data_IF_455415921213
#
_entry.id   IF_455415921213
#
_cell.length_a   1.000
_cell.length_b   1.000
_cell.length_c   1.000
_cell.angle_alpha   90.00
_cell.angle_beta   90.00
_cell.angle_gamma   90.00
#
_symmetry.space_group_name_H-M   'P 1'
#
loop_
_entity.id
_entity.type
_entity.pdbx_description
1 polymer ?
#
# COMPACT_ATOMS: atom_id res chain seq x y z
N UNK A 1 0.76 -12.68 44.14
CA UNK A 1 -0.35 -12.71 44.67
C UNK A 1 -1.25 -12.85 43.59
N UNK A 2 -1.87 -13.99 43.28
CA UNK A 2 -3.04 -14.69 42.34
C UNK A 2 -4.29 -13.79 42.10
N UNK A 3 -3.58 -12.97 41.16
CA UNK A 3 -4.96 -12.31 40.23
C UNK A 3 -6.13 -13.42 39.91
N UNK A 4 -7.34 -13.25 40.95
CA UNK A 4 -8.26 -14.30 40.30
C UNK A 4 -8.91 -13.81 39.07
N UNK A 5 -8.55 -15.04 38.19
CA UNK A 5 -9.67 -14.91 36.30
C UNK A 5 -10.90 -14.66 36.83
N UNK A 6 -11.46 -13.78 36.80
CA UNK A 6 -12.75 -12.83 36.79
C UNK A 6 -13.67 -13.55 36.32
N UNK A 7 -13.69 -13.77 34.79
CA UNK A 7 -14.21 -14.36 33.79
C UNK A 7 -14.21 -16.21 34.13
N UNK A 8 -13.20 -16.77 34.67
CA UNK A 8 -13.39 -18.00 35.31
C UNK A 8 -14.65 -18.10 36.23
N UNK A 9 -14.53 -17.31 37.33
CA UNK A 9 -15.88 -16.68 38.50
C UNK A 9 -17.03 -16.61 37.61
N UNK A 10 -16.70 -16.04 36.84
CA UNK A 10 -18.44 -15.72 36.46
C UNK A 10 -18.74 -16.67 35.55
N UNK A 11 -18.06 -17.72 34.75
CA UNK A 11 -18.44 -18.42 33.68
C UNK A 11 -18.70 -19.62 34.72
N UNK A 12 -17.96 -19.77 35.97
CA UNK A 12 -18.75 -20.93 36.99
C UNK A 12 -19.98 -20.56 37.44
N UNK A 13 -20.07 -19.02 38.12
CA UNK A 13 -21.52 -18.81 38.48
C UNK A 13 -22.64 -18.85 37.37
N UNK A 14 -22.68 -18.70 36.08
CA UNK A 14 -23.44 -19.13 35.36
C UNK A 14 -23.61 -20.31 34.88
N UNK A 15 -22.76 -21.16 34.71
CA UNK A 15 -23.04 -22.82 34.35
C UNK A 15 -23.66 -23.38 35.57
N UNK A 16 -23.54 -23.17 37.05
CA UNK A 16 -24.12 -23.17 38.03
C UNK A 16 -25.62 -22.88 38.12
N UNK A 17 -25.61 -21.60 37.75
CA UNK A 17 -27.32 -21.23 37.49
C UNK A 17 -27.95 -21.80 36.93
N UNK A 18 -27.88 -22.23 35.31
CA UNK A 18 -27.72 -22.92 34.35
C UNK A 18 -28.16 -24.31 34.78
N UNK A 19 -27.21 -25.44 35.80
CA UNK A 19 -27.97 -26.75 36.23
C UNK A 19 -29.02 -26.33 37.05
N UNK A 20 -29.08 -25.58 37.96
CA UNK A 20 -30.31 -25.15 38.90
C UNK A 20 -31.29 -24.86 38.29
N UNK A 21 -31.67 -23.93 37.23
CA UNK A 21 -32.81 -23.89 36.47
C UNK A 21 -33.18 -24.79 35.56
N UNK A 22 -32.15 -24.89 34.63
CA UNK A 22 -32.61 -25.80 33.39
C UNK A 22 -32.06 -27.47 33.15
N UNK A 23 -31.48 -28.09 34.56
CA UNK A 23 -31.48 -29.51 35.17
C UNK A 23 -30.21 -29.92 33.76
N UNK A 24 -29.73 -29.48 32.99
CA UNK A 24 -28.82 -29.67 31.93
C UNK A 24 -27.37 -28.47 32.03
N UNK A 25 -26.28 -29.64 32.02
CA UNK A 25 -25.04 -29.05 32.12
C UNK A 25 -24.47 -28.23 31.36
N UNK A 26 -24.89 -26.84 31.05
CA UNK A 26 -24.46 -26.42 29.49
C UNK A 26 -23.10 -25.37 29.98
N UNK A 27 -22.13 -25.60 29.56
CA UNK A 27 -21.06 -25.09 30.16
C UNK A 27 -21.02 -23.51 29.29
N UNK A 28 -21.38 -22.53 29.86
CA UNK A 28 -21.35 -21.08 29.31
C UNK A 28 -19.97 -20.33 29.77
N UNK A 29 -19.23 -20.32 28.47
CA UNK A 29 -18.37 -19.10 28.93
C UNK A 29 -18.42 -17.77 28.56
N UNK A 30 -18.00 -17.20 29.70
CA UNK A 30 -18.26 -15.54 29.09
C UNK A 30 -17.08 -15.59 28.47
N UNK A 31 -17.20 -15.10 27.14
CA UNK A 31 -16.22 -14.18 26.78
C UNK A 31 -16.32 -12.63 27.40
N UNK A 32 -14.61 -12.32 27.26
CA UNK A 32 -15.22 -10.91 27.63
C UNK A 32 -15.31 -9.86 26.50
N UNK A 33 -16.14 -8.74 26.47
CA UNK A 33 -16.03 -8.04 25.83
C UNK A 33 -14.94 -7.38 24.93
N UNK A 34 -14.95 -7.25 23.54
CA UNK A 34 -13.84 -7.06 22.64
C UNK A 34 -13.40 -6.03 23.43
N UNK A 35 -12.10 -5.44 23.78
CA UNK A 35 -11.56 -4.44 24.41
C UNK A 35 -11.30 -3.26 23.06
N UNK A 36 -11.90 -1.90 22.75
CA UNK A 36 -11.31 -1.96 21.46
C UNK A 36 -10.22 -0.58 21.64
N UNK A 37 -9.74 -0.72 23.06
CA UNK A 37 -8.39 -0.07 23.75
C UNK A 37 -7.69 -1.28 24.01
N UNK A 38 -6.56 -1.78 23.38
CA UNK A 38 -5.46 -2.58 24.10
C UNK A 38 -4.41 -1.55 24.53
N UNK A 39 -3.64 -1.89 25.16
CA UNK A 39 -2.37 -1.04 25.77
C UNK A 39 -1.66 -0.61 24.47
N UNK A 40 -1.56 -1.60 23.69
CA UNK A 40 -0.48 -1.52 22.11
C UNK A 40 -1.09 -0.22 21.91
N UNK A 41 -2.56 0.36 21.90
CA UNK A 41 -3.14 1.47 20.95
C UNK A 41 -2.35 2.62 22.31
N UNK A 42 -1.91 2.71 22.99
CA UNK A 42 -2.02 4.05 24.23
C UNK A 42 -0.63 4.59 23.49
N UNK A 43 0.24 3.78 22.42
CA UNK A 43 1.41 4.07 22.19
C UNK A 43 0.90 5.44 21.49
N UNK A 44 2.02 6.40 21.21
CA UNK A 44 1.86 7.44 20.54
C UNK A 44 1.59 7.70 18.80
N UNK A 45 1.99 6.09 18.31
CA UNK A 45 1.80 6.37 17.49
C UNK A 45 0.27 4.93 16.87
N UNK A 46 -0.49 4.79 17.62
CA UNK A 46 -1.77 4.03 17.59
C UNK A 46 -1.41 2.55 17.90
N UNK A 47 -0.59 2.05 18.70
CA UNK A 47 0.29 0.99 18.29
C UNK A 47 0.85 0.87 17.41
N UNK A 48 0.86 0.84 16.30
CA UNK A 48 2.22 0.84 15.41
C UNK A 48 3.95 0.80 15.88
N UNK A 49 4.64 0.24 15.49
CA UNK A 49 5.88 0.36 15.71
C UNK A 49 6.47 1.54 14.69
N UNK A 50 7.46 2.79 15.30
CA UNK A 50 7.80 3.73 14.58
C UNK A 50 8.38 3.54 13.22
N UNK A 51 8.54 2.37 12.82
CA UNK A 51 9.49 1.74 11.75
C UNK A 51 7.49 1.84 10.51
N UNK A 52 6.62 1.03 11.28
CA UNK A 52 5.26 0.82 11.08
C UNK A 52 4.93 2.14 10.52
N UNK A 53 5.02 3.06 11.58
CA UNK A 53 4.59 4.66 11.53
C UNK A 53 5.48 5.28 10.23
N UNK A 54 6.51 5.31 10.28
CA UNK A 54 7.01 6.24 8.78
C UNK A 54 6.74 5.17 7.18
N UNK A 55 6.89 3.42 7.55
CA UNK A 55 6.46 2.93 6.42
C UNK A 55 5.00 3.29 5.44
N UNK A 56 4.52 3.08 6.04
CA UNK A 56 2.51 4.07 5.91
C UNK A 56 2.52 5.37 5.62
N UNK A 57 3.14 6.19 6.34
CA UNK A 57 3.19 7.61 5.69
C UNK A 57 4.10 7.76 4.46
N UNK A 58 5.36 7.17 4.54
CA UNK A 58 6.62 7.45 3.31
C UNK A 58 5.83 6.60 1.68
N UNK A 59 5.26 5.30 1.81
CA UNK A 59 5.55 4.43 1.05
C UNK A 59 4.16 5.43 0.20
N UNK A 60 3.08 5.86 0.26
CA UNK A 60 2.70 6.63 -0.92
C UNK A 60 3.64 7.45 -2.02
N UNK A 61 4.64 8.50 -1.02
CA UNK A 61 5.08 9.14 -1.79
C UNK A 61 6.17 8.43 -2.43
N UNK A 62 6.93 7.17 -2.01
CA UNK A 62 8.04 6.40 -2.93
C UNK A 62 7.14 6.07 -3.64
N UNK A 63 6.02 5.83 -3.82
CA UNK A 63 5.37 5.46 -5.21
C UNK A 63 4.86 6.46 -5.77
N UNK A 64 5.03 7.53 -5.66
CA UNK A 64 5.02 8.85 -6.19
C UNK A 64 6.29 9.12 -7.26
N UNK A 65 6.96 9.11 -6.33
CA UNK A 65 8.73 9.59 -6.80
C UNK A 65 8.84 9.17 -8.23
N UNK A 66 8.45 7.43 -8.83
CA UNK A 66 8.31 7.13 -9.69
C UNK A 66 7.96 7.44 -10.89
N UNK A 67 6.90 8.44 -10.53
CA UNK A 67 5.89 9.46 -11.75
C UNK A 67 6.95 10.43 -12.40
N UNK A 68 7.59 11.13 -11.15
CA UNK A 68 8.53 12.18 -11.43
C UNK A 68 9.91 11.71 -12.50
N UNK A 69 10.15 10.51 -12.48
CA UNK A 69 11.17 9.99 -13.45
C UNK A 69 10.44 9.57 -14.61
N UNK A 70 9.27 8.94 -14.88
CA UNK A 70 8.66 8.68 -15.92
C UNK A 70 8.00 9.99 -16.31
N UNK A 71 7.88 10.85 -16.10
CA UNK A 71 7.51 12.13 -16.27
C UNK A 71 8.50 13.08 -17.74
N UNK A 72 9.72 12.88 -16.43
CA UNK A 72 11.37 13.22 -17.07
C UNK A 72 11.78 12.74 -18.14
N UNK A 73 11.61 11.31 -18.18
CA UNK A 73 12.08 10.59 -19.37
C UNK A 73 10.86 10.65 -20.74
N UNK A 74 9.76 10.88 -20.41
CA UNK A 74 8.41 11.50 -21.91
C UNK A 74 8.99 12.91 -22.23
N UNK A 75 9.11 13.90 -21.31
CA UNK A 75 10.03 15.25 -21.41
C UNK A 75 11.39 14.90 -22.57
N UNK A 76 12.21 14.33 -21.85
CA UNK A 76 13.28 14.29 -22.51
C UNK A 76 13.13 13.44 -24.02
N UNK A 77 12.31 12.29 -24.06
CA UNK A 77 12.13 12.06 -25.21
C UNK A 77 10.86 12.88 -26.58
N UNK A 78 10.56 13.72 -25.83
CA UNK A 78 9.86 14.89 -26.17
C UNK A 78 11.05 15.99 -27.28
N UNK A 79 11.50 16.55 -26.12
CA UNK A 79 12.64 17.49 -26.31
C UNK A 79 13.93 16.86 -27.78
N UNK A 80 14.47 15.66 -27.29
CA UNK A 80 15.24 14.91 -28.27
C UNK A 80 14.42 14.72 -29.75
N UNK A 81 13.09 15.17 -29.62
CA UNK A 81 12.17 14.44 -31.02
C UNK A 81 12.28 12.81 -31.30
N UNK A 82 12.90 11.78 -30.30
CA UNK A 82 12.96 10.47 -30.45
C UNK A 82 11.98 9.90 -30.78
N UNK A 83 10.94 10.13 -30.14
CA UNK A 83 9.59 9.60 -30.76
C UNK A 83 9.07 9.72 -32.30
N UNK A 84 9.75 11.06 -32.98
CA UNK A 84 10.12 10.70 -34.31
C UNK A 84 10.60 10.47 -35.25
N UNK A 85 11.78 10.52 -34.68
CA UNK A 85 12.96 9.44 -35.13
C UNK A 85 12.67 7.73 -35.30
N UNK A 86 11.79 7.43 -33.99
CA UNK A 86 10.96 5.76 -34.35
C UNK A 86 9.98 5.85 -35.22
N UNK A 87 8.84 6.86 -35.33
CA UNK A 87 8.30 6.73 -36.39
C UNK A 87 8.74 6.81 -37.86
N UNK A 88 10.01 7.77 -38.41
CA UNK A 88 10.30 7.57 -39.46
C UNK A 88 11.20 6.01 -39.72
N UNK A 89 11.51 5.96 -38.97
CA UNK A 89 12.09 4.23 -38.85
C UNK A 89 11.10 3.58 -38.90
N UNK A 90 9.79 3.78 -39.29
CA UNK A 90 8.90 2.68 -39.79
C UNK A 90 7.66 2.28 -38.63
N UNK A 91 8.37 2.57 -37.28
CA UNK A 91 7.37 2.69 -36.05
C UNK A 91 5.53 3.03 -36.30
N UNK A 92 4.53 2.58 -36.42
CA UNK A 92 3.04 3.23 -36.14
C UNK A 92 2.87 3.87 -34.80
N UNK A 93 2.64 5.02 -34.67
CA UNK A 93 2.32 5.89 -33.29
C UNK A 93 1.58 5.30 -32.73
N UNK A 94 0.79 4.63 -32.90
CA UNK A 94 -0.30 4.18 -32.34
C UNK A 94 0.56 3.02 -31.30
N UNK A 95 1.49 1.88 -31.98
CA UNK A 95 1.77 0.99 -31.35
C UNK A 95 3.13 1.77 -30.49
N UNK A 96 3.65 2.35 -31.03
CA UNK A 96 4.62 3.46 -30.03
C UNK A 96 3.61 3.82 -28.72
N UNK A 97 2.97 4.01 -28.29
CA UNK A 97 1.64 4.47 -26.82
C UNK A 97 1.44 3.16 -26.80
N UNK A 98 1.09 2.72 -26.99
CA UNK A 98 0.75 0.76 -25.95
C UNK A 98 2.19 0.42 -25.79
N UNK A 99 3.39 0.53 -26.29
CA UNK A 99 4.37 -0.28 -26.03
C UNK A 99 4.93 0.83 -24.84
N UNK A 100 5.22 2.31 -24.68
CA UNK A 100 5.22 3.12 -23.84
C UNK A 100 4.76 2.70 -22.51
N UNK A 101 3.44 2.68 -22.85
CA UNK A 101 2.17 2.54 -21.43
C UNK A 101 2.43 1.06 -20.54
N UNK A 102 2.89 0.34 -21.48
CA UNK A 102 3.24 -0.66 -20.84
C UNK A 102 4.73 -1.11 -20.22
N UNK A 103 5.59 -0.45 -20.63
CA UNK A 103 7.01 -0.21 -20.52
C UNK A 103 7.23 0.59 -19.16
N UNK A 104 6.42 1.55 -19.19
CA UNK A 104 6.65 2.04 -17.77
C UNK A 104 5.38 1.73 -17.08
N UNK A 105 4.28 0.86 -16.72
CA UNK A 105 3.31 0.34 -16.41
C UNK A 105 4.69 -0.94 -15.53
N UNK A 106 5.54 -1.39 -16.43
CA UNK A 106 6.18 -2.51 -16.42
C UNK A 106 7.42 -2.27 -15.16
N UNK A 107 7.97 -1.06 -15.49
CA UNK A 107 8.73 -0.19 -14.57
C UNK A 107 8.37 -0.14 -12.89
N UNK A 108 7.15 0.28 -13.16
CA UNK A 108 6.79 0.41 -11.96
C UNK A 108 6.10 -0.73 -11.04
N UNK A 109 5.78 -1.93 -11.52
CA UNK A 109 5.49 -3.10 -11.11
C UNK A 109 6.56 -3.78 -10.69
N UNK A 110 7.65 -3.82 -10.97
CA UNK A 110 9.66 -3.94 -10.72
C UNK A 110 9.75 -3.51 -9.73
N UNK A 111 9.55 -2.40 -9.19
CA UNK A 111 9.64 -1.31 -8.18
C UNK A 111 8.80 -1.72 -7.25
N UNK A 112 7.11 -2.20 -7.35
CA UNK A 112 6.01 -2.66 -6.37
C UNK A 112 6.24 -3.45 -6.00
N UNK A 113 7.07 -4.57 -6.48
CA UNK A 113 7.59 -6.15 -6.28
C UNK A 113 8.98 -6.20 -5.46
N UNK A 114 10.09 -5.29 -5.84
CA UNK A 114 11.02 -5.00 -4.84
C UNK A 114 10.84 -4.64 -3.58
N UNK A 115 9.28 -3.63 -3.61
CA UNK A 115 9.31 -2.98 -2.11
C UNK A 115 8.76 -4.06 -1.49
N UNK A 116 7.54 -4.72 -1.74
CA UNK A 116 6.94 -6.17 -1.34
C UNK A 116 7.66 -6.83 -0.57
N UNK A 117 8.37 -7.57 -1.41
CA UNK A 117 9.66 -8.30 -0.56
C UNK A 117 10.34 -7.59 0.28
N UNK A 118 10.93 -6.99 0.08
CA UNK A 118 11.83 -5.74 1.28
C UNK A 118 11.49 -5.84 2.32
N UNK A 119 9.35 -5.18 1.72
CA UNK A 119 8.90 -4.75 3.04
C UNK A 119 8.48 -5.72 4.03
N UNK A 120 8.48 -7.56 3.20
CA UNK A 120 7.80 -8.21 3.70
C UNK A 120 9.08 -9.36 4.71
N UNK A 121 10.83 -9.41 4.46
CA UNK A 121 11.68 -9.46 4.86
C UNK A 121 11.61 -8.74 5.89
N UNK A 122 11.72 -7.59 6.01
CA UNK A 122 11.53 -6.59 7.49
C UNK A 122 10.48 -6.55 8.17
N UNK A 123 9.80 -7.41 7.99
CA UNK A 123 8.62 -7.82 8.65
C UNK A 123 7.33 -6.65 9.12
N UNK A 124 7.63 -5.55 8.27
CA UNK A 124 6.59 -4.30 8.25
C UNK A 124 5.45 -4.40 8.15
N UNK A 125 4.64 -3.89 9.29
CA UNK A 125 2.83 -4.51 9.42
C UNK A 125 2.19 -4.33 7.90
N UNK A 126 2.49 -3.10 7.70
CA UNK A 126 1.68 -2.44 6.45
C UNK A 126 1.97 -3.26 5.14
N UNK A 127 2.96 -4.68 4.92
CA UNK A 127 2.35 -5.08 3.92
C UNK A 127 2.33 -6.75 4.79
N UNK A 128 2.18 -7.07 5.92
CA UNK A 128 2.02 -8.07 6.46
C UNK A 128 0.52 -8.52 7.33
N UNK A 129 -0.36 -7.41 7.73
CA UNK A 129 -1.56 -7.27 7.93
C UNK A 129 -2.54 -7.11 7.30
N UNK A 130 -1.80 -6.64 5.50
CA UNK A 130 -3.80 -6.67 4.78
C UNK A 130 -2.78 -8.53 3.89
N UNK A 131 -4.24 -8.79 3.36
CA UNK A 131 -4.84 -9.94 2.62
C UNK A 131 -3.59 -9.48 1.26
N UNK A 132 -2.64 -10.83 0.87
CA UNK A 132 -1.93 -10.08 -0.69
C UNK A 132 -2.92 -10.08 -1.71
N UNK A 133 -4.34 -10.27 -1.39
CA UNK A 133 -4.92 -10.16 -3.00
C UNK A 133 -5.43 -8.19 -3.25
N UNK A 134 -5.76 -7.93 -2.08
CA UNK A 134 -5.62 -6.61 -2.14
C UNK A 134 -4.72 -6.01 -2.68
N UNK A 135 -3.73 -6.10 -1.90
CA UNK A 135 -2.42 -5.46 -2.18
C UNK A 135 -2.06 -5.58 -3.33
N UNK A 136 -2.63 -6.70 -3.82
CA UNK A 136 -1.66 -6.84 -5.39
C UNK A 136 -2.74 -5.88 -6.53
N UNK A 137 -4.36 -6.00 -5.82
CA UNK A 137 -5.20 -4.94 -6.15
C UNK A 137 -4.77 -3.63 -6.38
N UNK A 138 -4.58 -3.16 -5.38
CA UNK A 138 -3.90 -1.76 -5.24
C UNK A 138 -2.68 -1.48 -5.85
N UNK A 139 -2.10 -2.48 -5.51
CA UNK A 139 -0.99 -1.86 -6.69
C UNK A 139 -1.38 -1.63 -8.18
N UNK A 140 -1.44 -2.45 -9.04
CA UNK A 140 -2.45 -2.88 -10.21
C UNK A 140 -3.04 -1.31 -10.37
N UNK A 141 -4.29 -1.36 -9.56
CA UNK A 141 -4.80 0.15 -9.55
C UNK A 141 -3.71 1.64 -9.51
N UNK A 142 -2.99 1.66 -8.16
CA UNK A 142 -2.04 2.52 -8.28
C UNK A 142 -0.92 2.96 -9.91
N UNK A 143 -0.66 1.83 -10.10
CA UNK A 143 0.49 2.32 -11.06
C UNK A 143 -0.36 2.68 -12.26
N UNK A 144 -1.37 2.09 -12.77
CA UNK A 144 -2.03 3.14 -13.95
C UNK A 144 -2.27 4.58 -13.27
N UNK A 145 -2.49 4.83 -12.45
CA UNK A 145 -3.04 6.46 -11.71
C UNK A 145 -1.74 6.72 -11.85
N UNK A 146 -0.38 6.38 -11.45
CA UNK A 146 1.09 6.76 -11.57
C UNK A 146 1.06 7.54 -13.11
N UNK A 147 0.89 6.12 -14.23
CA UNK A 147 1.60 6.49 -15.14
C UNK A 147 0.57 7.09 -15.84
N UNK A 148 -0.59 7.46 -15.90
CA UNK A 148 -1.64 8.32 -16.24
C UNK A 148 -1.45 9.95 -15.70
N UNK A 149 -1.04 9.76 -14.64
CA UNK A 149 -0.82 11.19 -13.89
C UNK A 149 0.82 11.80 -14.33
N UNK A 150 1.38 10.86 -14.56
CA UNK A 150 2.83 11.16 -15.43
C UNK A 150 2.55 11.38 -16.87
N UNK A 151 1.96 11.07 -17.73
CA UNK A 151 1.41 11.38 -18.74
C UNK A 151 0.36 12.63 -19.24
N UNK A 152 -0.39 12.97 -18.13
CA UNK A 152 -0.98 14.34 -17.93
C UNK A 152 -0.19 15.23 -17.58
N UNK A 153 0.76 15.05 -16.27
CA UNK A 153 1.72 16.63 -16.20
C UNK A 153 3.04 16.79 -17.58
N UNK A 154 2.92 15.50 -18.74
CA UNK A 154 4.04 15.29 -19.60
C UNK A 154 3.76 16.39 -20.61
N UNK A 155 2.29 17.01 -20.73
CA UNK A 155 1.72 17.70 -21.78
C UNK A 155 1.98 18.92 -21.19
N UNK A 156 2.47 19.72 -20.12
CA UNK A 156 2.53 20.84 -19.74
C UNK A 156 4.00 21.31 -20.08
N UNK A 157 4.77 20.59 -20.16
CA UNK A 157 6.47 20.30 -20.26
C UNK A 157 7.00 20.24 -21.70
N UNK A 158 7.68 21.14 -21.90
CA UNK A 158 8.30 21.07 -23.40
C UNK A 158 10.43 20.65 -22.96
N UNK A 159 10.48 21.32 -22.15
CA UNK A 159 11.70 21.06 -21.54
C UNK A 159 12.43 20.19 -20.38
N UNK A 160 13.42 19.65 -20.48
CA UNK A 160 13.30 17.99 -19.74
C UNK A 160 13.79 18.70 -18.52
N UNK A 161 14.52 19.98 -18.09
CA UNK A 161 15.41 20.54 -16.96
C UNK A 161 14.22 20.99 -16.20
N UNK A 162 12.80 21.75 -16.69
CA UNK A 162 11.81 22.24 -16.14
C UNK A 162 10.79 21.30 -15.99
N UNK A 163 11.02 20.22 -16.45
CA UNK A 163 9.71 19.53 -15.84
C UNK A 163 10.41 18.49 -14.51
N UNK A 164 11.87 18.12 -14.10
CA UNK A 164 12.32 17.66 -13.26
C UNK A 164 12.21 18.64 -12.04
N UNK A 165 12.62 19.99 -11.92
CA UNK A 165 12.54 20.92 -11.36
C UNK A 165 10.83 21.11 -10.55
N UNK A 166 9.77 21.20 -11.58
CA UNK A 166 8.28 20.84 -10.85
C UNK A 166 7.89 19.70 -10.20
N UNK A 167 8.73 18.76 -11.17
CA UNK A 167 8.42 17.63 -10.46
C UNK A 167 9.22 17.71 -9.09
N UNK A 168 10.09 17.71 -8.36
CA UNK A 168 10.70 17.63 -7.54
C UNK A 168 9.69 18.50 -6.49
N UNK A 169 9.36 19.46 -6.50
CA UNK A 169 8.53 20.66 -6.05
C UNK A 169 6.82 20.20 -5.92
N UNK A 170 6.84 19.03 -6.46
CA UNK A 170 5.81 18.41 -5.75
C UNK A 170 5.94 17.54 -4.79
#
# INVERSE_FOLDING_TARGET
PAAYDWNALVSLANSAIKHTHIGRAVRATGKTFPTIFTSKMLHPFGGLSFLDFIAAAFLPYLFLMISFSTLSLIVMEKQTRMRMAMVMAGLRMRVYWLVTYFTYLLEWLVMAAIMWIAGAIIGVQSFTLHSPGILLLLILVWGNVVVIYSFLLSTFFSAQRTATAVAFLL
#
